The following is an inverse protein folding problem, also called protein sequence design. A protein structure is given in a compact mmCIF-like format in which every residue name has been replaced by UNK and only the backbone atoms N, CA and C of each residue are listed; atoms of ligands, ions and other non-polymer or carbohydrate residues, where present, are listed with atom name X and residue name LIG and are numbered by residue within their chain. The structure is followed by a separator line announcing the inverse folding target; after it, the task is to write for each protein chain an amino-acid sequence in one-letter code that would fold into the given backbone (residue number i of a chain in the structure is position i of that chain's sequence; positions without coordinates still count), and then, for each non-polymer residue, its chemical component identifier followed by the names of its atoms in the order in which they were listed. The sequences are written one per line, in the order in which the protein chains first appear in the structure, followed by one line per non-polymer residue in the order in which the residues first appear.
data_IF_457512554499
#
_entry.id   IF_457512554499
#
_cell.length_a   1.000
_cell.length_b   1.000
_cell.length_c   1.000
_cell.angle_alpha   90.00
_cell.angle_beta   90.00
_cell.angle_gamma   90.00
#
_symmetry.space_group_name_H-M   'P 1'
#
loop_
_entity.id
_entity.type
_entity.pdbx_description
1 polymer ?
#
# COMPACT_ATOMS: atom_id res chain seq x y z
N UNK A 1 42.59 35.95 12.70
CA UNK A 1 42.12 35.19 11.37
C UNK A 1 40.92 34.18 11.84
N UNK A 2 39.56 34.70 12.13
CA UNK A 2 38.91 35.42 11.63
C UNK A 2 37.61 34.61 10.41
N UNK A 3 36.66 34.92 10.24
CA UNK A 3 35.59 34.02 9.51
C UNK A 3 35.58 32.17 9.48
N UNK A 4 34.20 31.88 9.42
CA UNK A 4 33.16 32.40 9.06
C UNK A 4 31.74 31.76 10.74
N UNK A 5 31.08 33.07 10.35
CA UNK A 5 29.64 32.53 10.92
C UNK A 5 28.59 33.73 10.02
N UNK A 6 27.18 33.82 9.81
CA UNK A 6 26.12 32.52 10.56
C UNK A 6 25.75 31.79 9.31
N UNK A 7 24.38 31.18 9.70
CA UNK A 7 23.41 31.15 10.53
C UNK A 7 22.51 30.16 10.18
N UNK A 8 21.83 28.94 11.26
CA UNK A 8 20.66 28.62 11.01
C UNK A 8 20.08 28.52 11.97
N UNK A 9 18.82 29.20 12.51
CA UNK A 9 18.32 29.73 13.66
C UNK A 9 16.84 28.54 13.39
N UNK A 10 16.89 27.13 14.34
CA UNK A 10 15.84 26.35 14.52
C UNK A 10 15.35 26.81 15.96
N UNK A 11 14.28 27.48 15.15
CA UNK A 11 12.82 28.04 16.19
C UNK A 11 12.00 26.67 16.79
N UNK A 12 12.36 26.27 17.82
CA UNK A 12 11.99 24.89 18.61
C UNK A 12 11.10 25.77 19.79
N UNK A 13 9.87 25.79 19.11
CA UNK A 13 9.06 26.52 20.32
C UNK A 13 8.31 25.54 21.16
N UNK A 14 8.70 25.48 22.52
CA UNK A 14 8.59 24.77 23.93
C UNK A 14 7.61 25.48 24.51
N UNK A 15 6.45 25.00 24.31
CA UNK A 15 5.27 25.51 25.29
C UNK A 15 5.63 24.34 26.22
N UNK A 16 6.13 24.70 27.30
CA UNK A 16 5.60 24.41 28.94
C UNK A 16 4.92 25.20 30.00
N UNK A 17 3.62 24.44 30.30
CA UNK A 17 2.98 25.50 31.19
C UNK A 17 3.65 25.64 32.72
N UNK A 18 4.63 27.06 32.31
CA UNK A 18 4.93 27.64 33.63
C UNK A 18 3.77 29.10 33.88
N UNK A 19 3.33 29.12 35.27
CA UNK A 19 2.52 29.95 36.03
C UNK A 19 3.19 30.80 35.63
N UNK A 20 2.78 32.01 34.84
CA UNK A 20 3.30 33.91 34.98
C UNK A 20 3.09 34.63 33.44
N UNK A 21 2.10 35.38 34.42
CA UNK A 21 1.62 36.82 33.66
C UNK A 21 1.95 36.95 32.05
N UNK A 22 1.22 37.07 31.24
CA UNK A 22 0.98 38.45 30.31
C UNK A 22 1.93 37.82 29.31
N UNK A 23 1.54 37.14 27.89
CA UNK A 23 1.34 37.69 26.59
C UNK A 23 0.24 36.93 25.90
N UNK A 24 -1.09 37.60 25.27
CA UNK A 24 -1.75 37.02 24.51
C UNK A 24 -1.17 36.61 23.25
N UNK A 25 -0.80 35.78 22.68
CA UNK A 25 -0.94 35.02 21.45
C UNK A 25 -2.39 35.07 20.68
N UNK A 26 -2.72 35.92 20.15
CA UNK A 26 -4.51 34.80 19.48
C UNK A 26 -3.75 33.72 18.38
N UNK A 27 -4.54 32.69 18.81
CA UNK A 27 -5.05 31.60 17.94
C UNK A 27 -6.05 32.24 16.83
N UNK A 28 -5.99 33.06 15.73
CA UNK A 28 -7.00 33.31 15.22
C UNK A 28 -7.93 31.84 14.38
N UNK A 29 -8.92 31.98 15.05
CA UNK A 29 -10.04 30.74 14.41
C UNK A 29 -10.07 30.43 13.00
N UNK A 30 -9.26 29.99 12.59
CA UNK A 30 -9.47 29.70 11.04
C UNK A 30 -10.73 29.39 10.51
N UNK A 31 -11.56 29.50 9.82
CA UNK A 31 -12.40 28.74 8.66
C UNK A 31 -12.26 27.65 8.09
N UNK A 32 -12.50 26.68 8.42
CA UNK A 32 -12.61 25.77 7.28
C UNK A 32 -14.04 25.48 6.49
N UNK A 33 -13.54 25.87 4.81
CA UNK A 33 -14.14 26.21 3.97
C UNK A 33 -14.75 24.64 3.22
N UNK A 34 -15.92 24.29 3.52
CA UNK A 34 -16.24 22.82 3.04
C UNK A 34 -17.51 23.38 1.57
N UNK A 35 -16.43 22.49 0.86
CA UNK A 35 -17.15 22.38 -0.98
C UNK A 35 -17.17 21.05 -1.23
N UNK A 36 -18.63 20.74 -1.11
CA UNK A 36 -18.57 19.13 -1.55
C UNK A 36 -17.79 18.01 -0.86
N UNK A 37 -18.00 18.00 0.32
CA UNK A 37 -17.17 17.04 1.11
C UNK A 37 -15.71 17.05 0.98
N UNK A 38 -15.13 18.34 0.82
CA UNK A 38 -13.84 17.84 1.36
C UNK A 38 -13.33 19.26 2.39
N UNK A 39 -12.48 18.91 3.29
CA UNK A 39 -12.00 19.61 4.54
C UNK A 39 -10.56 20.07 4.04
N UNK A 40 -10.05 21.25 4.12
CA UNK A 40 -8.95 21.76 4.09
C UNK A 40 -8.49 22.30 4.96
N UNK A 41 -7.01 21.99 5.69
CA UNK A 41 -6.56 22.52 6.97
C UNK A 41 -5.20 23.20 6.40
N UNK A 42 -5.16 24.62 7.11
CA UNK A 42 -4.01 25.44 7.04
C UNK A 42 -2.47 25.18 7.67
N UNK A 43 -1.71 24.28 6.18
CA UNK A 43 -0.63 23.74 6.46
C UNK A 43 -0.06 23.07 7.21
N UNK A 44 0.75 21.81 7.44
CA UNK A 44 0.20 20.38 8.13
C UNK A 44 1.70 21.17 9.33
N UNK A 45 0.63 21.13 10.84
CA UNK A 45 1.23 21.07 11.78
C UNK A 45 1.56 19.58 12.02
N UNK A 46 1.97 18.75 11.42
CA UNK A 46 2.20 17.31 11.68
C UNK A 46 3.42 17.27 12.98
N UNK A 47 2.89 17.15 14.10
CA UNK A 47 4.16 16.54 15.28
C UNK A 47 3.80 15.03 15.08
N UNK A 48 4.56 14.63 14.32
CA UNK A 48 4.75 13.09 14.56
C UNK A 48 5.63 12.75 15.71
N UNK A 49 5.30 12.94 17.00
CA UNK A 49 6.31 12.43 18.43
C UNK A 49 6.87 11.31 17.93
N UNK A 50 8.29 10.89 17.77
CA UNK A 50 8.81 9.24 17.50
C UNK A 50 8.16 8.26 19.08
N UNK A 51 7.87 7.23 19.01
CA UNK A 51 7.64 6.42 19.82
C UNK A 51 9.04 6.87 21.21
N UNK A 52 9.75 6.61 20.76
CA UNK A 52 10.70 7.08 21.44
C UNK A 52 10.79 8.47 22.15
N UNK A 53 10.29 9.34 22.05
CA UNK A 53 10.25 10.24 23.34
C UNK A 53 9.66 9.55 24.53
N UNK A 54 10.60 10.10 25.05
CA UNK A 54 10.81 9.47 26.47
C UNK A 54 9.70 8.62 27.44
N UNK A 55 8.67 7.49 27.46
CA UNK A 55 7.43 7.90 27.97
C UNK A 55 7.86 7.63 29.50
N UNK A 56 8.64 7.97 30.51
CA UNK A 56 8.94 8.10 31.96
C UNK A 56 8.71 9.51 32.11
N UNK A 57 7.03 9.66 32.49
CA UNK A 57 6.71 10.38 33.30
C UNK A 57 5.00 9.78 33.09
N UNK A 58 4.42 9.73 33.96
CA UNK A 58 2.68 9.61 33.91
C UNK A 58 2.05 10.95 33.78
N UNK A 59 2.32 11.87 33.38
CA UNK A 59 1.33 12.60 33.08
C UNK A 59 0.41 12.24 31.66
N UNK A 60 -0.77 11.83 32.23
CA UNK A 60 -2.06 12.05 31.11
C UNK A 60 -2.46 13.41 30.21
N UNK A 61 -1.62 12.99 29.07
CA UNK A 61 -1.62 13.65 27.74
C UNK A 61 -3.06 13.49 27.46
N UNK A 62 -4.18 14.08 28.07
CA UNK A 62 -5.44 15.03 27.52
C UNK A 62 -5.18 16.17 26.57
N UNK A 63 -4.54 15.73 25.31
CA UNK A 63 -4.86 16.78 24.29
C UNK A 63 -6.43 16.77 24.21
N UNK A 64 -7.19 17.00 24.72
CA UNK A 64 -8.45 18.05 23.87
C UNK A 64 -8.28 19.11 23.42
N UNK A 65 -7.87 18.51 21.98
CA UNK A 65 -8.12 19.79 20.87
C UNK A 65 -9.45 19.73 20.92
N UNK A 66 -9.96 20.55 21.92
CA UNK A 66 -11.77 21.07 21.76
C UNK A 66 -11.74 21.93 20.72
N UNK A 67 -11.93 21.76 19.82
CA UNK A 67 -11.87 22.76 18.30
C UNK A 67 -12.85 21.98 17.85
N UNK A 68 -14.17 22.27 17.59
CA UNK A 68 -15.46 22.00 16.94
C UNK A 68 -15.31 21.30 15.36
N UNK A 69 -14.29 22.03 15.00
CA UNK A 69 -13.99 21.77 13.87
C UNK A 69 -13.02 20.21 13.57
N UNK A 70 -12.42 19.82 14.39
CA UNK A 70 -11.99 18.50 14.39
C UNK A 70 -13.12 17.38 14.21
N UNK A 71 -14.10 17.78 15.15
CA UNK A 71 -15.02 17.02 14.84
C UNK A 71 -16.31 17.13 13.70
N UNK A 72 -16.02 18.05 12.59
CA UNK A 72 -16.44 17.67 11.19
C UNK A 72 -15.17 17.46 10.47
N UNK A 73 -14.06 16.37 10.56
CA UNK A 73 -13.32 15.92 10.04
C UNK A 73 -13.66 14.35 10.06
N UNK A 74 -14.54 14.21 11.04
CA UNK A 74 -15.17 12.77 11.34
C UNK A 74 -16.13 12.49 10.47
N UNK A 75 -16.81 13.76 9.99
CA UNK A 75 -17.81 13.43 8.38
C UNK A 75 -17.23 13.58 7.39
N UNK A 76 -15.87 13.76 6.60
CA UNK A 76 -14.99 14.17 5.99
C UNK A 76 -14.50 13.17 4.72
N UNK A 77 -15.04 12.98 3.60
CA UNK A 77 -14.65 11.91 2.82
C UNK A 77 -13.45 12.14 2.10
N UNK A 78 -12.87 13.39 2.39
CA UNK A 78 -11.69 13.49 1.67
C UNK A 78 -11.01 14.42 2.63
N UNK A 79 -9.98 14.79 3.07
CA UNK A 79 -9.19 15.57 3.56
C UNK A 79 -7.77 16.01 2.99
N UNK A 80 -7.76 17.62 3.00
CA UNK A 80 -6.70 18.24 2.40
C UNK A 80 -5.77 18.46 3.34
N UNK A 81 -4.54 18.33 3.55
CA UNK A 81 -3.44 19.12 4.28
C UNK A 81 -2.41 19.69 3.07
N UNK A 82 -2.59 19.46 2.10
CA UNK A 82 -1.75 20.38 0.81
C UNK A 82 -2.67 20.62 -0.03
N UNK A 83 -3.02 22.11 -0.81
CA UNK A 83 -3.46 22.07 -2.42
C UNK A 83 -3.01 21.13 -3.41
N UNK A 84 -2.00 20.77 -3.44
CA UNK A 84 -1.60 19.51 -4.64
C UNK A 84 -2.45 18.43 -4.40
N UNK A 85 -2.97 17.91 -3.24
CA UNK A 85 -4.32 17.00 -3.08
C UNK A 85 -5.15 17.28 -4.21
N UNK A 86 -5.99 18.56 -3.50
CA UNK A 86 -6.89 18.84 -4.39
C UNK A 86 -6.94 19.28 -6.27
N UNK A 87 -5.70 19.24 -6.45
CA UNK A 87 -4.82 19.16 -8.22
C UNK A 87 -5.47 17.62 -8.35
N UNK A 88 -5.08 16.88 -7.74
CA UNK A 88 -4.96 15.35 -8.11
C UNK A 88 -6.61 14.90 -8.20
N UNK A 89 -7.18 15.06 -7.49
CA UNK A 89 -8.81 15.01 -7.55
C UNK A 89 -9.53 15.58 -8.72
N UNK A 90 -9.05 16.69 -8.43
CA UNK A 90 -9.55 17.66 -9.88
C UNK A 90 -11.41 17.79 -9.01
N UNK A 91 -12.14 18.31 -10.08
CA UNK A 91 -13.58 18.56 -9.83
C UNK A 91 -14.98 17.76 -9.64
N UNK A 92 -14.35 16.20 -10.06
CA UNK A 92 -15.38 15.22 -9.57
C UNK A 92 -14.89 14.36 -8.32
N UNK A 93 -15.34 14.48 -7.24
CA UNK A 93 -14.87 13.76 -6.03
C UNK A 93 -16.12 12.32 -5.86
N UNK A 94 -16.54 12.30 -6.48
CA UNK A 94 -17.38 11.11 -6.31
C UNK A 94 -17.04 9.88 -6.07
N UNK A 95 -16.72 8.47 -5.63
CA UNK A 95 -16.84 7.32 -5.34
C UNK A 95 -18.23 6.51 -5.86
N UNK A 96 -17.48 6.08 -6.81
CA UNK A 96 -18.75 4.95 -7.41
C UNK A 96 -18.36 3.08 -7.07
N UNK A 97 -18.92 2.81 -6.49
CA UNK A 97 -19.19 1.71 -6.79
C UNK A 97 -19.06 1.00 -8.13
N UNK A 98 -18.25 0.12 -8.44
CA UNK A 98 -18.63 -0.82 -9.99
C UNK A 98 -19.64 -1.74 -9.64
N UNK A 99 -18.80 -2.80 -8.75
CA UNK A 99 -19.48 -3.95 -8.57
C UNK A 99 -19.25 -4.60 -6.86
N UNK A 100 -19.89 -5.31 -6.53
CA UNK A 100 -19.98 -5.77 -4.81
C UNK A 100 -21.37 -6.26 -4.28
N UNK A 101 -21.55 -6.20 -3.13
CA UNK A 101 -22.16 -6.51 -2.16
C UNK A 101 -21.83 -8.17 -2.23
N UNK A 102 -20.73 -8.83 -2.98
CA UNK A 102 -20.16 -10.24 -2.23
C UNK A 102 -20.69 -10.43 -1.28
N UNK A 103 -20.81 -12.22 -0.69
CA UNK A 103 -21.03 -12.35 0.59
C UNK A 103 -19.81 -12.73 1.29
N UNK A 104 -18.39 -12.46 0.73
CA UNK A 104 -17.45 -12.63 1.62
C UNK A 104 -15.75 -12.10 0.80
N UNK A 105 -14.99 -12.02 0.71
CA UNK A 105 -14.06 -11.21 0.81
C UNK A 105 -13.20 -11.12 -0.74
N UNK A 106 -13.60 -10.70 -1.44
CA UNK A 106 -13.61 -11.54 -3.29
C UNK A 106 -12.72 -10.02 -3.82
N UNK A 107 -13.01 -9.04 -3.29
CA UNK A 107 -12.00 -7.56 -3.96
C UNK A 107 -11.26 -7.59 -2.90
N UNK A 108 -10.16 -8.80 -2.92
CA UNK A 108 -8.47 -8.05 -1.91
C UNK A 108 -7.66 -7.72 -2.43
N UNK A 109 -6.97 -8.41 -3.78
CA UNK A 109 -5.75 -8.23 -3.66
C UNK A 109 -5.33 -7.88 -5.89
N UNK A 110 -4.18 -7.54 -5.70
CA UNK A 110 -3.80 -7.50 -6.97
C UNK A 110 -4.64 -7.06 -7.99
N UNK A 111 -5.04 -5.98 -8.01
CA UNK A 111 -5.93 -5.05 -8.79
C UNK A 111 -4.79 -4.67 -10.30
N UNK A 112 -5.19 -5.17 -11.37
CA UNK A 112 -4.42 -4.93 -12.47
C UNK A 112 -5.59 -4.40 -13.66
N UNK A 113 -5.15 -3.41 -14.37
CA UNK A 113 -5.88 -2.42 -15.24
C UNK A 113 -5.33 -3.05 -16.78
N UNK A 114 -6.86 -3.92 -17.55
CA UNK A 114 -6.61 -4.11 -18.80
C UNK A 114 -7.20 -3.20 -19.90
N UNK A 115 -6.88 -2.42 -20.63
CA UNK A 115 -6.58 -1.52 -21.31
C UNK A 115 -7.04 -1.71 -22.59
N UNK A 116 -6.99 -2.57 -22.85
CA UNK A 116 -7.82 -3.53 -24.68
C UNK A 116 -9.11 -3.68 -24.01
N UNK A 117 -9.74 -3.99 -23.22
CA UNK A 117 -11.02 -4.43 -22.59
C UNK A 117 -11.95 -3.14 -21.35
N UNK A 118 -11.03 -2.23 -20.79
CA UNK A 118 -11.70 -0.79 -19.99
C UNK A 118 -12.17 -1.97 -18.79
N UNK A 119 -11.58 -3.08 -18.67
CA UNK A 119 -11.66 -4.02 -16.96
C UNK A 119 -10.25 -3.92 -16.25
N UNK A 120 -10.44 -4.66 -15.09
CA UNK A 120 -9.74 -4.62 -14.02
C UNK A 120 -9.56 -6.15 -14.05
N UNK A 121 -8.53 -6.54 -14.23
CA UNK A 121 -8.74 -8.08 -13.17
C UNK A 121 -8.13 -7.90 -11.60
N UNK A 122 -8.48 -8.55 -10.43
CA UNK A 122 -7.84 -8.80 -9.24
C UNK A 122 -8.11 -10.21 -8.56
N UNK A 123 -7.58 -10.23 -7.30
CA UNK A 123 -7.96 -11.56 -6.84
C UNK A 123 -8.12 -11.48 -5.41
N UNK A 124 -8.49 -12.51 -4.86
CA UNK A 124 -8.90 -13.32 -3.72
C UNK A 124 -7.99 -14.08 -2.91
N UNK A 125 -6.91 -13.73 -2.20
CA UNK A 125 -6.12 -15.09 -1.90
C UNK A 125 -7.12 -16.06 -0.99
N UNK A 126 -7.99 -15.53 -0.30
CA UNK A 126 -9.24 -16.78 0.56
C UNK A 126 -9.42 -17.62 -0.35
N UNK A 127 -10.09 -16.93 -1.39
CA UNK A 127 -10.99 -18.07 -2.68
C UNK A 127 -9.88 -18.75 -3.20
N UNK A 128 -8.95 -18.83 -3.85
CA UNK A 128 -8.04 -18.50 -5.05
C UNK A 128 -8.64 -17.79 -6.12
N UNK A 129 -9.72 -17.17 -5.76
CA UNK A 129 -10.65 -16.23 -7.36
C UNK A 129 -10.03 -15.55 -8.11
N UNK A 130 -9.78 -15.60 -9.38
CA UNK A 130 -9.06 -14.11 -9.70
C UNK A 130 -10.36 -14.03 -10.76
N UNK A 131 -10.56 -12.70 -10.79
CA UNK A 131 -12.29 -11.76 -11.37
C UNK A 131 -11.97 -10.87 -12.41
N UNK A 132 -12.92 -10.58 -13.34
CA UNK A 132 -12.42 -8.96 -14.27
C UNK A 132 -14.09 -8.49 -13.76
N UNK A 133 -13.39 -6.69 -13.56
CA UNK A 133 -14.56 -5.86 -13.45
C UNK A 133 -14.56 -4.66 -14.77
N UNK A 134 -15.59 -4.40 -15.42
CA UNK A 134 -15.80 -3.80 -16.33
C UNK A 134 -15.74 -2.39 -15.47
N UNK A 135 -14.98 -1.98 -16.13
CA UNK A 135 -14.91 -0.21 -15.46
C UNK A 135 -15.97 0.64 -16.11
N UNK A 136 -16.82 0.24 -16.97
CA UNK A 136 -18.12 0.69 -17.65
C UNK A 136 -19.06 0.39 -17.66
N UNK A 137 -20.09 -0.90 -17.20
CA UNK A 137 -20.92 -1.87 -16.43
C UNK A 137 -20.57 -2.08 -15.36
N UNK A 138 -19.55 -2.02 -14.81
CA UNK A 138 -19.35 -2.87 -13.13
C UNK A 138 -19.71 -4.44 -13.44
N UNK A 139 -19.70 -4.51 -14.86
CA UNK A 139 -20.14 -6.01 -14.78
C UNK A 139 -18.74 -7.39 -14.31
N UNK A 140 -18.91 -8.01 -13.43
CA UNK A 140 -17.86 -9.24 -12.66
C UNK A 140 -18.05 -10.11 -13.93
N UNK A 141 -16.73 -10.80 -13.91
CA UNK A 141 -16.57 -12.05 -15.09
C UNK A 141 -15.62 -12.44 -14.14
N UNK A 142 -15.40 -13.94 -13.84
CA UNK A 142 -14.31 -15.02 -13.52
C UNK A 142 -13.65 -15.26 -14.21
N UNK A 143 -12.52 -14.89 -14.20
CA UNK A 143 -11.24 -15.59 -15.39
C UNK A 143 -11.11 -17.23 -15.43
N UNK A 144 -11.56 -18.01 -16.76
CA UNK A 144 -12.03 -18.81 -16.95
C UNK A 144 -10.68 -19.97 -16.85
N UNK A 145 -9.78 -19.95 -15.27
CA UNK A 145 -9.06 -20.94 -14.92
C UNK A 145 -9.08 -22.23 -15.88
N UNK A 146 -7.82 -22.64 -16.43
CA UNK A 146 -7.34 -24.04 -16.95
C UNK A 146 -7.55 -24.87 -15.48
N UNK A 147 -6.53 -24.29 -14.52
CA UNK A 147 -6.08 -25.55 -13.72
C UNK A 147 -5.92 -24.15 -11.98
N UNK A 148 -5.94 -24.48 -10.96
CA UNK A 148 -6.51 -23.58 -9.94
C UNK A 148 -4.66 -23.22 -9.61
N UNK A 149 -5.01 -21.84 -9.28
CA UNK A 149 -3.87 -21.07 -9.09
C UNK A 149 -3.54 -21.36 -7.73
N UNK A 150 -4.60 -21.20 -6.72
CA UNK A 150 -4.74 -21.47 -5.31
C UNK A 150 -4.38 -20.13 -4.84
N UNK A 151 -4.59 -19.91 -3.60
CA UNK A 151 -3.90 -18.20 -2.98
C UNK A 151 -3.34 -17.01 -3.85
N UNK A 152 -4.01 -16.63 -4.95
CA UNK A 152 -3.71 -15.66 -6.25
C UNK A 152 -4.04 -14.17 -4.71
N UNK A 153 -2.68 -13.42 -5.17
CA UNK A 153 -2.38 -12.09 -4.10
C UNK A 153 -1.96 -11.37 -5.32
N UNK A 154 -1.46 -10.63 -5.11
CA UNK A 154 -0.63 -9.39 -6.15
C UNK A 154 -0.40 -9.82 -7.70
N UNK A 155 -0.54 -8.61 -8.03
CA UNK A 155 -0.16 -8.88 -9.83
C UNK A 155 0.12 -7.24 -10.13
N UNK A 156 0.76 -7.68 -11.42
CA UNK A 156 1.12 -6.43 -12.58
C UNK A 156 1.28 -7.16 -13.70
N UNK A 157 1.01 -6.00 -14.38
CA UNK A 157 0.72 -6.41 -16.21
C UNK A 157 2.46 -6.42 -16.60
N UNK A 158 2.28 -7.80 -17.33
CA UNK A 158 3.17 -8.39 -17.71
C UNK A 158 2.96 -8.96 -19.23
N UNK A 159 4.08 -8.86 -20.58
CA UNK A 159 4.18 -9.57 -21.91
C UNK A 159 2.75 -9.95 -22.23
N UNK A 160 2.00 -8.86 -22.11
CA UNK A 160 0.44 -9.34 -22.97
C UNK A 160 -0.20 -9.86 -22.04
N UNK A 161 -0.13 -10.21 -20.67
CA UNK A 161 -1.11 -10.48 -19.82
C UNK A 161 -0.80 -9.53 -18.40
N UNK A 162 -0.71 -11.10 -17.43
CA UNK A 162 -0.37 -10.49 -16.05
C UNK A 162 0.48 -11.26 -15.68
N UNK A 163 1.60 -10.88 -14.89
CA UNK A 163 1.86 -11.92 -13.90
C UNK A 163 1.30 -11.87 -12.35
N UNK A 164 1.13 -12.95 -12.00
CA UNK A 164 0.41 -12.76 -10.32
C UNK A 164 1.22 -13.64 -9.46
N UNK A 165 1.58 -12.89 -8.50
CA UNK A 165 2.02 -13.90 -7.08
C UNK A 165 0.66 -14.54 -6.15
N UNK A 166 0.89 -16.13 -5.93
CA UNK A 166 0.14 -16.78 -5.28
C UNK A 166 0.72 -17.53 -3.74
N UNK A 167 -0.04 -17.46 -2.73
CA UNK A 167 0.12 -18.19 -1.67
C UNK A 167 0.26 -20.09 -2.01
N UNK A 168 0.03 -20.20 -3.59
CA UNK A 168 -0.78 -21.77 -3.73
C UNK A 168 -1.73 -22.27 -2.95
N UNK A 169 -2.18 -23.31 -2.97
CA UNK A 169 -2.91 -24.12 -1.80
C UNK A 169 -2.61 -25.61 -2.01
N UNK A 170 -0.98 -26.07 -1.24
CA UNK A 170 0.01 -27.32 -1.17
C UNK A 170 -0.89 -27.85 -0.56
N UNK A 171 -1.99 -27.61 0.39
CA UNK A 171 -2.00 -28.62 1.56
C UNK A 171 -3.53 -29.34 0.73
N UNK A 172 -4.34 -28.79 -0.04
CA UNK A 172 -5.24 -29.17 -0.35
C UNK A 172 -5.29 -29.71 -2.01
N UNK A 173 -4.76 -28.90 -2.69
CA UNK A 173 -4.34 -29.06 -3.92
C UNK A 173 -2.80 -29.52 -4.57
N UNK A 174 -2.24 -29.29 -3.75
CA UNK A 174 -0.88 -30.15 -4.04
C UNK A 174 0.04 -28.35 -5.14
N UNK A 175 -0.74 -27.53 -5.16
CA UNK A 175 0.08 -26.56 -5.74
C UNK A 175 0.72 -25.56 -4.70
N UNK A 176 2.25 -25.27 -5.15
CA UNK A 176 2.85 -24.47 -4.41
C UNK A 176 3.01 -22.99 -4.63
N UNK A 177 4.08 -22.02 -3.29
CA UNK A 177 3.87 -21.12 -3.10
C UNK A 177 4.62 -20.86 -4.98
N UNK A 178 4.27 -19.36 -5.26
CA UNK A 178 5.31 -18.67 -6.48
C UNK A 178 4.62 -17.32 -7.09
N UNK A 179 5.18 -17.47 -8.73
CA UNK A 179 4.38 -16.59 -9.28
C UNK A 179 4.89 -17.12 -11.09
N UNK A 180 3.15 -16.40 -11.56
CA UNK A 180 2.71 -17.09 -12.91
C UNK A 180 2.72 -16.24 -13.50
N UNK A 181 2.47 -16.60 -14.80
CA UNK A 181 2.58 -15.80 -15.99
C UNK A 181 1.08 -16.41 -16.33
N UNK A 182 -0.27 -14.98 -16.31
CA UNK A 182 -1.33 -15.57 -16.35
C UNK A 182 -2.05 -14.77 -17.51
N UNK A 183 -3.25 -15.37 -18.50
CA UNK A 183 -3.66 -14.45 -19.47
C UNK A 183 -5.19 -14.64 -18.82
N UNK A 184 -5.75 -13.52 -18.68
CA UNK A 184 -6.85 -13.33 -17.99
C UNK A 184 -7.86 -13.11 -18.75
N UNK A 185 -8.12 -13.43 -20.01
CA UNK A 185 -9.17 -14.07 -21.08
C UNK A 185 -9.62 -15.43 -21.13
N UNK A 186 -8.32 -15.54 -21.43
CA UNK A 186 -8.34 -17.30 -21.81
C UNK A 186 -7.58 -18.17 -20.51
N UNK A 187 -7.86 -17.29 -19.08
CA UNK A 187 -7.21 -18.58 -18.30
C UNK A 187 -6.07 -19.42 -18.04
N UNK A 188 -5.33 -19.63 -19.22
CA UNK A 188 -4.24 -20.21 -19.69
C UNK A 188 -2.92 -19.68 -18.50
N UNK A 189 -2.55 -20.02 -17.65
CA UNK A 189 -1.34 -19.58 -16.97
C UNK A 189 0.18 -20.62 -16.95
N UNK A 190 1.07 -20.42 -16.73
CA UNK A 190 2.56 -20.91 -16.32
C UNK A 190 2.94 -20.44 -15.49
N UNK A 191 4.09 -21.26 -14.65
CA UNK A 191 5.04 -21.04 -13.95
C UNK A 191 5.96 -19.89 -14.67
N UNK A 192 6.22 -18.36 -14.21
CA UNK A 192 7.75 -17.75 -14.17
C UNK A 192 8.87 -18.23 -12.94
N UNK A 193 8.33 -19.21 -11.69
CA UNK A 193 8.80 -19.32 -10.77
C UNK A 193 8.34 -19.57 -9.46
N UNK A 194 8.73 -21.16 -8.49
CA UNK A 194 7.97 -21.87 -7.73
C UNK A 194 8.79 -22.52 -6.79
N UNK A 195 10.43 -21.88 -6.92
CA UNK A 195 11.14 -22.08 -6.37
C UNK A 195 12.48 -21.28 -6.32
N UNK A 196 13.28 -21.12 -5.27
CA UNK A 196 14.33 -20.80 -5.39
C UNK A 196 15.52 -21.90 -5.02
N UNK A 197 16.42 -21.66 -6.39
CA UNK A 197 17.31 -23.07 -6.01
C UNK A 197 16.70 -24.48 -5.52
N UNK A 198 15.61 -24.86 -5.58
CA UNK A 198 14.65 -26.12 -5.03
C UNK A 198 14.44 -25.88 -3.74
N UNK A 199 14.54 -24.40 -2.98
CA UNK A 199 13.59 -24.00 -1.45
C UNK A 199 12.69 -23.53 -2.10
N UNK A 200 10.91 -24.64 -1.48
CA UNK A 200 10.00 -23.40 -2.05
C UNK A 200 9.70 -22.11 -1.15
N UNK A 201 9.32 -20.97 -2.24
CA UNK A 201 8.88 -19.76 -1.91
C UNK A 201 8.41 -19.94 -0.15
N UNK A 202 7.61 -18.78 0.53
CA UNK A 202 6.94 -18.83 1.62
C UNK A 202 5.76 -17.99 1.31
N UNK A 203 5.79 -17.27 -0.05
CA UNK A 203 4.30 -16.88 0.17
C UNK A 203 4.41 -15.82 -0.42
N UNK A 204 4.66 -15.57 -1.93
CA UNK A 204 4.91 -14.62 -2.45
C UNK A 204 4.29 -13.78 -2.76
N UNK A 205 3.85 -12.30 -2.22
CA UNK A 205 3.03 -11.46 -2.04
C UNK A 205 2.54 -10.23 -2.72
N UNK A 206 3.51 -9.05 -2.95
CA UNK A 206 3.13 -8.03 -4.15
C UNK A 206 4.09 -8.11 -5.34
N UNK A 207 3.98 -7.91 -6.62
CA UNK A 207 4.84 -7.44 -7.42
C UNK A 207 4.89 -6.43 -8.55
N UNK A 208 6.05 -6.10 -8.85
CA UNK A 208 5.98 -5.33 -9.99
C UNK A 208 6.79 -5.04 -11.06
N UNK A 209 7.03 -4.81 -12.48
CA UNK A 209 7.45 -5.22 -13.66
C UNK A 209 8.28 -3.68 -13.67
N UNK A 210 9.54 -4.21 -14.33
CA UNK A 210 10.25 -3.21 -14.73
C UNK A 210 10.19 -3.02 -16.38
N UNK A 211 10.46 -2.04 -16.92
CA UNK A 211 10.36 -1.91 -18.21
C UNK A 211 11.78 -2.39 -19.40
N UNK A 212 12.22 -2.87 -18.38
CA UNK A 212 13.63 -3.87 -19.16
C UNK A 212 13.01 -5.56 -19.35
N UNK A 213 12.01 -6.07 -18.53
CA UNK A 213 11.25 -7.04 -17.96
C UNK A 213 11.53 -7.93 -16.74
N UNK A 214 12.24 -6.99 -15.87
CA UNK A 214 12.49 -7.78 -15.06
C UNK A 214 11.18 -7.37 -14.43
N UNK A 215 11.28 -8.81 -13.02
CA UNK A 215 10.20 -8.67 -12.12
C UNK A 215 10.52 -8.63 -10.55
N UNK A 216 10.61 -7.51 -9.95
CA UNK A 216 10.36 -7.81 -8.38
C UNK A 216 8.75 -7.94 -7.49
N UNK A 217 9.73 -8.71 -7.26
CA UNK A 217 8.14 -9.67 -5.96
C UNK A 217 8.69 -9.90 -4.36
N UNK A 218 7.88 -9.78 -3.51
CA UNK A 218 7.99 -9.94 -1.80
C UNK A 218 7.78 -10.93 -1.49
N UNK A 219 8.97 -11.92 -1.16
CA UNK A 219 7.99 -13.43 -0.51
C UNK A 219 8.51 -13.22 0.89
N UNK A 220 7.21 -13.67 1.46
CA UNK A 220 6.79 -13.88 3.31
C UNK A 220 6.27 -15.35 3.39
N UNK A 221 6.34 -15.55 5.00
CA UNK A 221 6.00 -16.54 5.70
C UNK A 221 3.89 -16.58 5.35
N UNK A 222 3.69 -15.95 4.70
CA UNK A 222 2.10 -15.74 4.74
C UNK A 222 1.40 -17.10 4.07
N UNK A 223 2.00 -17.92 3.00
CA UNK A 223 1.25 -19.50 2.54
C UNK A 223 0.98 -20.36 3.82
N UNK A 224 2.49 -20.42 5.47
CA UNK A 224 1.94 -21.08 5.97
C UNK A 224 1.29 -20.29 7.16
N UNK A 225 1.44 -18.71 7.57
CA UNK A 225 0.54 -18.30 8.61
C UNK A 225 -0.96 -18.57 8.48
N UNK A 226 -1.24 -18.76 6.98
CA UNK A 226 -2.41 -18.50 6.73
C UNK A 226 -3.06 -19.99 6.50
N UNK A 227 -2.05 -21.27 6.69
CA UNK A 227 -2.54 -22.64 6.27
C UNK A 227 -2.42 -23.39 5.67
N UNK A 228 -1.83 -22.91 3.89
CA UNK A 228 -1.98 -23.24 2.53
C UNK A 228 -0.97 -23.79 2.12
N UNK A 229 0.33 -23.84 3.28
CA UNK A 229 1.46 -24.20 2.89
C UNK A 229 1.73 -25.31 4.19
N UNK A 230 2.48 -26.38 3.92
CA UNK A 230 2.05 -27.70 5.10
C UNK A 230 3.11 -27.12 6.37
N UNK A 231 3.94 -26.25 5.99
CA UNK A 231 5.35 -25.30 6.80
C UNK A 231 5.46 -24.29 6.26
N UNK A 232 6.59 -23.69 7.47
CA UNK A 232 7.25 -22.34 6.82
C UNK A 232 8.02 -21.94 5.69
N UNK A 233 8.09 -21.13 5.04
CA UNK A 233 9.22 -20.57 4.29
C UNK A 233 10.42 -21.45 4.51
N UNK A 234 11.33 -22.04 3.35
CA UNK A 234 12.37 -22.79 3.33
C UNK A 234 13.51 -21.40 2.48
N UNK A 235 12.62 -20.35 1.82
CA UNK A 235 13.39 -19.42 1.81
C UNK A 235 13.53 -18.48 2.59
N UNK A 236 14.51 -17.06 2.73
CA UNK A 236 13.94 -16.14 3.50
C UNK A 236 13.03 -15.28 3.04
N UNK A 237 12.33 -14.54 4.37
CA UNK A 237 11.41 -13.24 4.13
C UNK A 237 12.19 -12.41 3.35
N UNK A 238 11.74 -11.73 2.00
CA UNK A 238 12.53 -10.81 1.52
C UNK A 238 11.70 -10.30 -0.08
N UNK A 239 12.73 -9.21 -0.42
CA UNK A 239 12.47 -9.05 -1.98
C UNK A 239 13.24 -9.63 -2.83
N UNK A 240 13.01 -10.01 -4.09
CA UNK A 240 13.30 -10.84 -5.04
C UNK A 240 13.33 -10.04 -6.05
N UNK A 241 14.08 -10.37 -7.32
CA UNK A 241 13.97 -10.33 -8.65
C UNK A 241 14.31 -11.01 -9.39
N UNK A 242 13.51 -10.97 -10.51
CA UNK A 242 13.44 -12.34 -11.60
C UNK A 242 14.27 -11.04 -12.75
N UNK A 243 15.88 -11.15 -13.44
CA UNK A 243 15.88 -10.45 -14.16
C UNK A 243 15.20 -11.23 -15.85
N UNK A 244 15.37 -9.91 -17.11
CA UNK A 244 14.24 -10.85 -17.91
C UNK A 244 15.15 -12.28 -18.70
N UNK A 245 16.51 -12.29 -18.72
CA UNK A 245 17.07 -13.22 -18.79
C UNK A 245 18.12 -13.78 -18.12
N UNK A 246 17.48 -13.93 -16.69
CA UNK A 246 18.53 -14.66 -15.42
C UNK A 246 18.09 -15.28 -14.96
N UNK A 247 18.70 -15.92 -13.80
CA UNK A 247 18.14 -16.58 -12.46
C UNK A 247 17.92 -15.65 -11.07
N UNK A 248 16.51 -15.86 -10.59
CA UNK A 248 16.05 -15.09 -9.64
C UNK A 248 17.10 -14.69 -8.58
N UNK A 249 17.21 -13.45 -8.17
CA UNK A 249 17.92 -13.84 -6.49
C UNK A 249 17.28 -12.63 -5.77
N UNK A 250 17.42 -12.62 -4.25
CA UNK A 250 17.50 -11.39 -3.69
C UNK A 250 18.05 -10.66 -3.71
N UNK A 251 16.66 -9.16 -3.66
CA UNK A 251 17.53 -8.26 -3.65
C UNK A 251 17.51 -7.18 -2.56
N UNK A 252 16.69 -7.36 -1.66
CA UNK A 252 16.79 -7.09 -0.39
C UNK A 252 16.27 -8.24 0.49
N UNK A 253 17.66 -8.11 1.21
CA UNK A 253 17.40 -8.73 2.60
C UNK A 253 17.45 -8.13 3.50
N UNK A 254 16.58 -8.58 4.91
CA UNK A 254 16.17 -7.83 6.27
C UNK A 254 15.62 -6.63 5.82
N UNK A 255 14.29 -6.71 5.21
CA UNK A 255 13.28 -5.11 5.19
C UNK A 255 13.13 -4.85 6.68
N UNK A 256 13.38 -3.43 7.03
CA UNK A 256 13.17 -2.82 7.77
C UNK A 256 12.16 -3.30 9.00
N UNK A 257 11.77 -2.73 10.33
CA UNK A 257 10.77 -2.80 10.63
C UNK A 257 10.43 -3.91 11.35
N UNK A 258 8.98 -4.82 10.35
CA UNK A 258 8.58 -5.59 10.83
C UNK A 258 9.70 -7.10 10.74
N UNK A 259 10.52 -7.11 9.43
CA UNK A 259 11.16 -8.17 8.73
C UNK A 259 10.26 -8.47 7.27
N UNK A 260 9.05 -8.71 7.54
CA UNK A 260 7.97 -9.09 6.63
C UNK A 260 7.55 -7.90 5.58
N UNK A 261 8.02 -8.24 4.28
CA UNK A 261 7.60 -7.19 3.17
C UNK A 261 6.20 -7.62 2.51
N UNK A 262 5.84 -6.40 2.10
CA UNK A 262 4.28 -6.49 1.68
C UNK A 262 4.54 -5.83 0.01
N UNK A 263 3.47 -4.70 -0.08
CA UNK A 263 3.19 -4.25 -1.60
C UNK A 263 4.54 -3.44 -1.93
N UNK A 264 4.98 -3.70 -2.99
CA UNK A 264 5.62 -3.11 -4.22
C UNK A 264 5.35 -1.97 -5.22
N UNK A 265 6.08 -0.47 -5.34
CA UNK A 265 5.94 -0.49 -6.51
C UNK A 265 7.46 1.00 -6.76
N UNK A 266 6.76 1.40 -7.85
CA UNK A 266 8.22 1.45 -8.76
C UNK A 266 7.66 3.28 -8.72
N UNK A 267 9.17 4.30 -8.69
CA UNK A 267 8.78 5.58 -9.05
C UNK A 267 8.63 5.62 -10.55
N UNK A 268 7.93 6.94 -11.14
CA UNK A 268 7.72 6.81 -12.72
C UNK A 268 8.91 6.72 -13.17
N UNK A 269 10.09 7.15 -12.97
CA UNK A 269 10.99 6.80 -13.36
C UNK A 269 12.35 5.75 -13.51
N UNK A 270 11.45 4.88 -12.62
CA UNK A 270 12.05 3.32 -12.48
C UNK A 270 13.18 3.36 -11.75
N UNK A 271 13.63 4.41 -11.14
CA UNK A 271 14.96 5.01 -10.12
C UNK A 271 14.87 4.76 -8.64
N UNK A 272 13.35 4.63 -8.46
CA UNK A 272 13.17 4.42 -6.90
C UNK A 272 12.13 2.91 -7.17
N UNK A 273 13.27 2.11 -5.96
CA UNK A 273 11.59 1.22 -5.46
C UNK A 273 11.60 1.27 -4.02
N UNK A 274 10.06 1.55 -4.09
CA UNK A 274 9.19 1.28 -2.70
C UNK A 274 8.82 0.24 -2.64
N UNK A 275 8.85 -0.34 -0.56
CA UNK A 275 8.33 -1.34 -0.03
C UNK A 275 7.96 -1.13 0.94
N UNK A 276 6.38 -1.87 1.37
CA UNK A 276 5.60 -1.55 2.65
C UNK A 276 5.76 -2.91 3.28
N UNK A 277 5.87 -2.59 4.73
CA UNK A 277 5.89 -3.29 5.76
C UNK A 277 4.92 -3.60 6.75
N UNK A 278 4.27 -5.01 6.49
CA UNK A 278 3.04 -5.27 7.22
C UNK A 278 4.04 -5.86 8.66
N UNK A 279 2.88 -5.15 9.78
CA UNK A 279 3.16 -6.03 10.98
C UNK A 279 2.52 -6.86 11.50
N UNK A 280 2.81 -7.70 12.34
CA UNK A 280 2.51 -9.34 12.02
C UNK A 280 1.54 -9.22 13.34
N UNK A 281 0.54 -8.65 13.32
CA UNK A 281 -0.82 -8.36 14.68
C UNK A 281 -1.65 -8.95 13.78
N UNK A 282 -1.79 -9.75 13.28
CA UNK A 282 -2.43 -10.82 12.55
C UNK A 282 -3.13 -11.70 13.99
N UNK A 283 -4.16 -11.61 14.49
CA UNK A 283 -4.75 -12.44 15.61
C UNK A 283 -5.04 -13.64 14.43
N UNK A 284 -4.06 -14.51 14.16
CA UNK A 284 -4.08 -15.90 13.06
C UNK A 284 -5.12 -17.49 14.34
N UNK A 285 -5.64 -17.85 13.54
CA UNK A 285 -6.14 -19.17 13.61
C UNK A 285 -5.47 -20.22 14.73
N UNK A 286 -4.25 -19.67 14.40
CA UNK A 286 -3.18 -21.16 15.35
C UNK A 286 -2.64 -20.36 16.37
N UNK A 287 -3.55 -19.37 17.20
CA UNK A 287 -2.91 -19.03 18.10
C UNK A 287 -1.18 -18.98 18.22
N UNK A 288 -0.60 -18.05 16.99
CA UNK A 288 0.57 -17.65 17.31
C UNK A 288 0.69 -16.73 18.64
N UNK A 289 1.78 -16.24 19.29
CA UNK A 289 1.91 -15.10 19.77
C UNK A 289 1.79 -13.73 19.54
N UNK A 290 0.48 -13.00 19.15
CA UNK A 290 1.03 -11.68 18.81
C UNK A 290 1.77 -11.12 19.44
N UNK A 291 3.63 -10.47 18.76
CA UNK A 291 4.25 -9.41 19.53
C UNK A 291 3.39 -8.38 19.89
N UNK A 292 3.27 -7.70 21.28
CA UNK A 292 2.68 -6.68 21.27
C UNK A 292 3.05 -5.32 21.11
N UNK A 293 4.62 -5.76 20.73
CA UNK A 293 5.37 -4.85 20.28
C UNK A 293 4.75 -4.71 18.29
N UNK A 294 4.14 -3.49 18.69
CA UNK A 294 3.94 -2.19 17.42
C UNK A 294 5.00 -2.40 17.04
N UNK A 295 5.70 -3.43 15.80
CA UNK A 295 6.98 -3.02 14.98
C UNK A 295 6.39 -2.13 13.91
N UNK A 296 7.58 -1.37 13.20
CA UNK A 296 7.48 0.04 12.62
C UNK A 296 6.67 -0.78 11.20
N UNK A 297 5.65 -0.16 10.94
CA UNK A 297 4.76 -0.31 9.48
C UNK A 297 5.74 1.30 8.86
N UNK A 298 5.78 1.42 7.77
CA UNK A 298 6.07 1.78 6.71
C UNK A 298 6.52 1.62 5.35
N UNK A 299 6.15 2.78 4.81
CA UNK A 299 6.92 2.64 3.23
C UNK A 299 8.63 2.63 3.41
N UNK A 300 9.28 2.01 2.95
CA UNK A 300 10.98 2.43 2.51
C UNK A 300 10.86 2.45 0.91
N UNK A 301 11.66 3.43 0.62
CA UNK A 301 12.49 3.70 -0.52
C UNK A 301 14.22 3.11 -0.52
N UNK A 302 14.19 2.78 -2.01
CA UNK A 302 15.55 2.04 -2.09
C UNK A 302 15.71 3.07 -3.92
N UNK A 303 17.06 3.12 -4.01
CA UNK A 303 17.14 4.01 -5.06
C UNK A 303 17.85 2.32 -6.12
N UNK A 304 17.02 2.41 -6.91
CA UNK A 304 17.47 1.57 -8.41
C UNK A 304 18.99 1.57 -8.69
N UNK A 305 20.14 0.96 -8.61
CA UNK A 305 20.96 0.96 -9.46
C UNK A 305 21.67 -0.18 -10.20
N UNK A 306 22.12 0.08 -11.46
CA UNK A 306 22.54 -0.51 -12.29
C UNK A 306 23.99 -0.86 -12.19
N UNK A 307 24.69 -2.15 -11.86
CA UNK A 307 26.10 -1.93 -11.71
C UNK A 307 25.82 -3.69 -12.71
N UNK A 308 27.11 -3.79 -13.39
CA UNK A 308 27.62 -4.81 -13.76
C UNK A 308 26.64 -5.48 -14.82
N UNK A 309 25.46 -4.72 -15.05
CA UNK A 309 24.72 -5.75 -16.00
C UNK A 309 23.34 -5.93 -14.98
N UNK A 310 23.41 -5.48 -13.68
CA UNK A 310 22.21 -5.76 -12.86
C UNK A 310 21.87 -5.24 -12.25
N UNK A 311 20.24 -4.94 -12.01
CA UNK A 311 19.56 -4.11 -10.59
C UNK A 311 19.91 -4.36 -9.06
N UNK A 312 20.46 -3.24 -8.23
CA UNK A 312 20.71 -3.89 -7.48
C UNK A 312 20.10 -2.22 -6.53
N UNK A 313 19.07 -2.84 -5.40
CA UNK A 313 18.84 -1.99 -4.17
C UNK A 313 19.54 -1.12 -3.20
N UNK A 314 19.83 -0.04 -3.29
CA UNK A 314 20.70 0.52 -2.11
C UNK A 314 19.85 2.08 -1.47
N UNK A 315 20.69 2.57 -0.48
CA UNK A 315 20.48 4.30 0.02
C UNK A 315 19.16 3.88 0.64
N UNK A 316 18.96 2.95 1.70
CA UNK A 316 17.21 1.86 2.24
C UNK A 316 17.04 3.60 2.89
N UNK A 317 16.04 3.79 2.84
CA UNK A 317 15.22 5.24 4.16
C UNK A 317 14.24 4.97 3.99
N UNK A 318 13.50 5.29 5.13
CA UNK A 318 11.74 5.33 5.65
C UNK A 318 11.51 6.67 4.90
N UNK A 319 10.50 6.05 3.51
CA UNK A 319 9.73 7.18 2.91
C UNK A 319 8.31 7.95 3.58
N UNK A 320 7.61 7.32 4.10
CA UNK A 320 6.64 7.24 5.00
C UNK A 320 6.08 6.24 5.67
N UNK A 321 5.06 7.03 6.57
CA UNK A 321 4.22 5.67 7.40
C UNK A 321 3.00 6.25 6.96
N UNK A 322 1.50 5.49 7.18
CA UNK A 322 0.57 5.84 7.91
C UNK A 322 -0.02 5.95 9.23
N UNK A 323 -0.76 6.81 9.84
CA UNK A 323 -1.40 6.76 11.18
C UNK A 323 -2.47 6.10 11.33
N UNK A 324 -2.99 5.67 10.60
CA UNK A 324 -4.24 4.45 11.14
C UNK A 324 -4.24 3.24 10.15
N UNK A 325 -4.17 1.97 10.53
CA UNK A 325 -3.85 0.73 10.26
C UNK A 325 -2.27 1.09 9.58
N UNK A 326 -2.08 0.01 8.43
CA UNK A 326 -0.29 -0.27 7.76
C UNK A 326 -0.91 0.07 6.63
N UNK A 327 0.39 0.12 5.82
CA UNK A 327 0.90 0.61 4.25
C UNK A 327 0.43 -1.04 3.80
N UNK A 328 -0.22 -1.55 3.59
CA UNK A 328 -0.60 -2.79 2.82
C UNK A 328 0.31 -2.61 1.17
N UNK A 329 -0.72 -2.81 0.16
CA UNK A 329 -1.03 -2.98 -1.15
C UNK A 329 -0.84 -0.94 -1.39
N UNK A 330 0.06 -0.32 -2.20
CA UNK A 330 0.18 0.66 -2.95
C UNK A 330 0.41 1.12 -4.27
N UNK A 331 0.18 2.25 -5.02
CA UNK A 331 0.90 2.33 -6.21
C UNK A 331 1.24 3.83 -6.48
N UNK A 332 2.31 4.12 -7.58
CA UNK A 332 2.76 5.85 -7.68
C UNK A 332 2.14 6.15 -9.00
N UNK A 333 1.37 7.47 -8.78
CA UNK A 333 1.32 8.33 -9.72
C UNK A 333 2.03 8.66 -10.57
N UNK A 334 1.51 9.26 -12.15
CA UNK A 334 2.77 9.63 -12.72
C UNK A 334 3.46 10.29 -12.80
N UNK A 335 2.88 11.47 -11.25
CA UNK A 335 3.70 12.70 -11.09
C UNK A 335 4.50 12.16 -9.72
N UNK A 336 4.45 11.17 -9.30
CA UNK A 336 5.20 10.44 -8.27
C UNK A 336 4.87 10.65 -7.12
N UNK A 337 3.47 10.63 -6.77
CA UNK A 337 2.94 10.85 -5.62
C UNK A 337 2.59 9.28 -5.51
N UNK A 338 2.69 8.68 -3.99
CA UNK A 338 2.49 7.95 -3.28
C UNK A 338 1.15 7.57 -2.70
N UNK A 339 0.17 6.41 -3.17
CA UNK A 339 -1.00 6.09 -2.88
C UNK A 339 -1.35 5.16 -2.24
N UNK A 340 -1.33 5.38 -1.11
CA UNK A 340 -1.45 3.98 -0.61
C UNK A 340 -2.66 3.51 0.58
N UNK A 341 -2.60 2.09 0.45
CA UNK A 341 -3.81 1.83 1.34
C UNK A 341 -3.20 1.95 2.87
N UNK A 342 -4.67 2.24 3.56
CA UNK A 342 -4.43 2.66 5.02
C UNK A 342 -5.73 2.31 6.28
N UNK A 343 -5.56 2.19 7.08
CA UNK A 343 -6.80 1.63 7.73
C UNK A 343 -8.36 2.38 8.00
N UNK A 344 -7.84 3.34 7.59
CA UNK A 344 -9.33 4.43 7.56
C UNK A 344 -9.98 4.72 6.18
N UNK A 345 -9.15 4.37 4.87
CA UNK A 345 -8.83 4.29 3.51
C UNK A 345 -7.86 4.72 2.41
N UNK A 346 -7.15 5.55 2.02
CA UNK A 346 -6.12 5.84 1.14
C UNK A 346 -5.45 7.12 1.77
N UNK A 347 -3.83 7.02 2.09
CA UNK A 347 -3.61 8.40 2.09
C UNK A 347 -2.45 8.26 1.20
N UNK A 348 -2.13 9.90 0.34
CA UNK A 348 -1.43 10.33 -0.52
C UNK A 348 -0.38 11.01 0.06
N UNK A 349 -0.02 10.90 -0.45
CA UNK A 349 2.01 10.92 -0.31
C UNK A 349 2.68 12.00 -1.08
N UNK A 350 3.88 12.88 -1.38
CA UNK A 350 4.33 13.38 -2.33
C UNK A 350 5.29 12.62 -2.55
N UNK A 351 6.44 13.10 -3.44
CA UNK A 351 7.15 12.50 -4.08
C UNK A 351 8.21 12.99 -2.52
N UNK A 352 8.49 13.82 -1.75
CA UNK A 352 9.29 14.00 -0.56
C UNK A 352 9.07 13.11 0.52
N UNK A 353 7.76 11.98 0.49
CA UNK A 353 7.07 11.06 1.68
C UNK A 353 6.25 11.66 2.51
N UNK A 354 5.52 13.15 2.36
CA UNK A 354 4.92 14.00 3.29
C UNK A 354 3.69 13.69 2.70
N UNK A 355 2.65 13.73 3.50
CA UNK A 355 1.29 13.33 3.75
C UNK A 355 0.50 14.94 3.41
N UNK A 356 0.04 14.33 1.47
CA UNK A 356 -0.59 15.83 1.05
C UNK A 356 -2.26 16.02 1.38
N UNK A 357 -3.16 14.33 1.32
CA UNK A 357 -4.65 14.10 1.56
C UNK A 357 -4.78 12.68 1.80
N UNK A 358 -5.69 12.56 2.50
CA UNK A 358 -6.95 11.48 2.68
C UNK A 358 -7.91 11.48 2.29
N UNK A 359 -8.24 10.04 1.50
CA UNK A 359 -9.31 9.34 0.81
C UNK A 359 -10.20 8.29 1.80
N UNK A 360 -11.00 8.75 2.18
CA UNK A 360 -11.59 8.15 3.88
C UNK A 360 -12.78 7.17 3.12
N UNK A 361 -12.48 5.73 3.46
CA UNK A 361 -13.57 4.69 2.48
C UNK A 361 -14.21 3.69 4.03
N UNK A 362 -15.59 4.45 3.84
CA UNK A 362 -16.23 4.22 5.59
C UNK A 362 -15.74 2.53 5.73
N UNK A 363 -15.70 1.90 6.89
CA UNK A 363 -16.03 0.41 7.50
C UNK A 363 -16.76 -0.47 7.24
N UNK A 364 -18.46 0.02 7.13
CA UNK A 364 -19.27 -0.15 6.78
C UNK A 364 -19.96 -1.91 6.33
N UNK A 365 -19.45 -2.30 5.93
CA UNK A 365 -19.26 -3.43 5.43
C UNK A 365 -18.41 -4.61 5.45
N UNK A 366 -17.12 -4.08 6.32
CA UNK A 366 -16.20 -5.29 6.65
C UNK A 366 -16.63 -5.90 8.46
N UNK A 367 -15.66 -7.07 8.81
CA UNK A 367 -16.15 -7.44 9.88
C UNK A 367 -15.30 -6.67 10.89
N UNK A 368 -16.39 -6.90 11.88
CA UNK A 368 -15.75 -6.55 13.31
C UNK A 368 -14.18 -6.82 13.59
N UNK A 369 -13.38 -6.00 13.68
CA UNK A 369 -11.95 -6.44 13.78
C UNK A 369 -10.79 -6.85 12.69
N UNK A 370 -11.78 -6.36 11.59
CA UNK A 370 -10.22 -6.13 10.79
C UNK A 370 -9.72 -4.33 10.36
N UNK A 371 -8.73 -4.62 10.54
CA UNK A 371 -7.68 -3.22 10.78
C UNK A 371 -7.48 -2.11 9.43
N UNK A 372 -8.18 -3.11 8.47
CA UNK A 372 -7.58 -2.12 7.56
C UNK A 372 -9.07 -2.27 5.88
N UNK A 373 -9.57 -0.77 5.72
CA UNK A 373 -10.60 -1.14 4.95
C UNK A 373 -10.18 -0.77 3.51
N UNK A 374 -9.34 -0.63 3.14
CA UNK A 374 -8.23 -0.74 1.77
C UNK A 374 -6.84 -1.56 1.59
N UNK A 375 -7.38 -2.65 0.99
CA UNK A 375 -6.03 -3.48 1.15
C UNK A 375 -5.07 -3.03 -0.19
N UNK A 376 -5.70 -3.08 -1.55
CA UNK A 376 -4.66 -2.84 -2.84
C UNK A 376 -5.98 -1.33 -3.47
N UNK A 377 -4.95 -1.15 -4.63
CA UNK A 377 -5.35 -0.49 -5.50
C UNK A 377 -4.78 -0.11 -6.77
N UNK A 378 -5.66 0.08 -7.79
CA UNK A 378 -4.87 0.76 -9.26
C UNK A 378 -5.12 1.76 -10.07
N UNK A 379 -3.95 1.93 -10.61
CA UNK A 379 -4.67 3.01 -11.42
C UNK A 379 -5.06 2.64 -12.77
N UNK A 380 -6.46 3.38 -13.39
CA UNK A 380 -6.92 2.63 -14.72
C UNK A 380 -7.40 4.23 -15.97
N UNK A 381 -6.42 4.35 -16.19
CA UNK A 381 -6.04 5.95 -16.54
C UNK A 381 -6.00 6.73 -15.58
N UNK A 382 -6.43 7.82 -16.20
CA UNK A 382 -7.85 9.14 -14.98
C UNK A 382 -9.06 8.64 -14.30
N UNK A 383 -8.50 7.46 -13.30
CA UNK A 383 -9.44 6.48 -12.57
C UNK A 383 -8.69 5.64 -11.84
N UNK A 384 -9.30 6.08 -10.14
CA UNK A 384 -8.39 4.92 -9.56
C UNK A 384 -9.36 3.72 -9.12
N UNK A 385 -9.40 2.51 -8.93
CA UNK A 385 -9.71 1.23 -8.87
C UNK A 385 -9.22 1.10 -7.22
N UNK A 386 -10.41 0.94 -6.25
CA UNK A 386 -9.89 0.34 -5.36
C UNK A 386 -10.40 -0.67 -4.55
N UNK A 387 -9.75 -1.80 -3.92
CA UNK A 387 -10.26 -2.96 -3.64
C UNK A 387 -10.85 -2.96 -2.07
N UNK A 388 -11.97 -3.18 -1.74
CA UNK A 388 -12.48 -2.90 -0.38
C UNK A 388 -13.15 -3.99 -0.25
N UNK A 389 -12.90 -5.04 0.22
CA UNK A 389 -13.43 -6.42 0.59
C UNK A 389 -14.43 -6.86 -0.15
N UNK A 390 -15.36 -6.65 -0.16
CA UNK A 390 -16.96 -7.21 -0.64
C UNK A 390 -17.57 -6.34 -1.63
N UNK A 391 -16.26 -5.42 -2.04
CA UNK A 391 -16.63 -4.61 -3.02
C UNK A 391 -15.34 -3.62 -4.19
N UNK A 392 -15.71 -3.41 -5.37
CA UNK A 392 -14.81 -2.65 -5.91
C UNK A 392 -15.06 -1.21 -6.42
N UNK A 393 -14.78 0.09 -5.76
CA UNK A 393 -14.74 0.97 -6.00
C UNK A 393 -13.86 1.60 -6.69
N UNK A 394 -14.26 2.73 -7.31
CA UNK A 394 -14.14 3.72 -8.65
C UNK A 394 -13.76 5.36 -8.23
N UNK A 395 -12.63 6.38 -8.49
CA UNK A 395 -12.79 7.71 -8.26
C UNK A 395 -11.91 7.89 -9.86
N UNK A 396 -12.65 8.64 -9.85
CA UNK A 396 -12.27 9.61 -11.17
C UNK A 396 -11.08 10.88 -10.89
N UNK A 397 -10.15 10.47 -11.20
CA UNK A 397 -9.14 11.80 -11.34
C UNK A 397 -8.52 12.67 -12.25
N UNK A 398 -7.94 13.60 -11.84
CA UNK A 398 -7.12 14.84 -12.75
C UNK A 398 -5.63 13.97 -13.01
N UNK A 399 -5.48 13.06 -11.98
CA UNK A 399 -3.68 12.59 -12.64
C UNK A 399 -3.93 11.26 -13.02
N UNK A 400 -2.69 10.63 -13.73
CA UNK A 400 -3.46 9.53 -14.29
C UNK A 400 -2.25 8.11 -13.48
N UNK A 401 -2.43 6.70 -13.69
CA UNK A 401 -1.05 5.72 -12.98
C UNK A 401 0.10 6.67 -14.09
N UNK A 402 1.12 5.45 -13.72
CA UNK A 402 2.57 5.57 -14.41
C UNK A 402 2.39 4.38 -15.61
N UNK A 403 3.24 5.14 -16.42
CA UNK A 403 3.32 4.04 -17.78
C UNK A 403 3.39 2.81 -17.79
N UNK A 404 2.23 2.00 -17.97
CA UNK A 404 2.36 0.74 -17.90
C UNK A 404 4.01 -0.01 -18.76
N UNK A 405 4.26 -1.29 -18.79
CA UNK A 405 5.36 -2.17 -18.89
C UNK A 405 4.89 -2.70 -20.16
#
# INVERSE_FOLDING_TARGET
MSRFEPSFVAYVILICLLSIADTCAQITAVRLGSLAGLCTLPTPQVLVLPNQFNRSLEAPLTSTADDVQLNDLSNCQFISFDPSFEVLLGGNRTIYQLGGNFTSDVAFEGPVYLPETDEVVFNSFLTGQINRVSLQTGQLTPVPLQSPVGGANGATNYKGGVAVTTFGNFVEEGVPPGVIQLNPYTGIWTWIINNWFGLHLGGPDDIVALTDGSLIFTDTDYAYIFGVSPGSAQTQEAVYIIPPNGPARVLINNVPGTGTPNGVALSPDQQTLYVSTTPLHITMPNNLPVSEKLTSHSIYAYDLALRNGGTFAQNMRVFCSTDVGYPDGFKVDRDGNVWSSAGDGIHIFNPAGSLIGKIIIPNASIPPNSEQTVNQLAFAGSRLVIMHHTNVLMLPLNVTGPILA
#
